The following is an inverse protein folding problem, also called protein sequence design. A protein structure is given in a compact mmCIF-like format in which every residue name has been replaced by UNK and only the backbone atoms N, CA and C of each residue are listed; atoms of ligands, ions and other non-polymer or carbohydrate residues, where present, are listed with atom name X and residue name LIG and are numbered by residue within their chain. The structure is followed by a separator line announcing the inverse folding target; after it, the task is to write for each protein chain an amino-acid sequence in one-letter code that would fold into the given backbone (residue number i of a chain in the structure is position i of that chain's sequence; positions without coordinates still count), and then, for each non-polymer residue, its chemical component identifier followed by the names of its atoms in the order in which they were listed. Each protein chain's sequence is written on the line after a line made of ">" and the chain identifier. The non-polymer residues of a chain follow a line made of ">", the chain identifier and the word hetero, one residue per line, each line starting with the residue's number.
data_IF_441141252128
#
_entry.id   IF_441141252128
#
_cell.length_a   1.000
_cell.length_b   1.000
_cell.length_c   1.000
_cell.angle_alpha   90.00
_cell.angle_beta   90.00
_cell.angle_gamma   90.00
#
_symmetry.space_group_name_H-M   'P 1'
#
loop_
_entity.id
_entity.type
_entity.pdbx_description
1 polymer ?
#
# COMPACT_ATOMS: atom_id res chain seq x y z
N UNK A 1 -19.64 55.89 -19.30
CA UNK A 1 -21.30 55.01 -18.79
C UNK A 1 -21.57 54.25 -20.06
N UNK A 2 -21.50 52.92 -20.04
CA UNK A 2 -21.82 51.96 -18.36
C UNK A 2 -20.73 50.64 -18.64
N UNK A 3 -20.59 50.05 -18.00
CA UNK A 3 -19.58 48.90 -18.09
C UNK A 3 -19.88 47.44 -18.09
N UNK A 4 -18.81 46.39 -18.90
CA UNK A 4 -19.15 44.95 -18.48
C UNK A 4 -19.15 44.11 -17.71
N UNK A 5 -20.16 43.58 -17.47
CA UNK A 5 -20.68 42.46 -16.46
C UNK A 5 -19.78 41.46 -16.96
N UNK A 6 -18.60 41.08 -16.61
CA UNK A 6 -18.42 39.54 -16.42
C UNK A 6 -18.46 39.02 -15.54
N UNK A 7 -19.27 37.57 -15.19
CA UNK A 7 -19.30 36.88 -14.59
C UNK A 7 -18.69 36.12 -13.89
N UNK A 8 -18.07 36.42 -12.71
CA UNK A 8 -16.46 35.72 -11.90
C UNK A 8 -17.63 34.46 -11.27
N UNK A 9 -17.45 33.39 -11.19
CA UNK A 9 -18.02 32.45 -10.83
C UNK A 9 -16.96 32.04 -9.23
N UNK A 10 -17.92 32.70 -8.45
CA UNK A 10 -16.76 32.37 -7.28
C UNK A 10 -16.49 30.77 -6.96
N UNK A 11 -15.05 30.91 -6.91
CA UNK A 11 -14.68 29.35 -6.28
C UNK A 11 -14.59 29.54 -4.86
N UNK A 12 -15.72 28.23 -3.89
CA UNK A 12 -15.44 28.19 -2.83
C UNK A 12 -14.52 27.27 -2.42
N UNK A 13 -13.49 27.75 -2.13
CA UNK A 13 -12.18 27.53 -1.19
C UNK A 13 -12.74 27.05 0.49
N UNK A 14 -13.56 26.22 0.34
CA UNK A 14 -13.49 25.73 1.71
C UNK A 14 -12.12 25.08 1.94
N UNK A 15 -11.71 25.75 3.28
CA UNK A 15 -10.27 25.43 3.98
C UNK A 15 -10.28 23.50 4.29
N UNK A 16 -9.17 23.22 3.58
CA UNK A 16 -8.76 22.21 3.95
C UNK A 16 -8.65 21.30 5.24
N UNK A 17 -9.63 20.68 5.67
CA UNK A 17 -9.86 20.07 6.99
C UNK A 17 -8.15 19.20 6.89
N UNK A 18 -7.30 19.61 7.60
CA UNK A 18 -5.78 19.18 8.07
C UNK A 18 -6.27 17.74 8.87
N UNK A 19 -6.18 16.76 8.54
CA UNK A 19 -6.21 15.72 9.19
C UNK A 19 -5.21 15.81 10.22
N UNK A 20 -6.24 16.14 11.10
CA UNK A 20 -4.76 16.31 12.38
C UNK A 20 -4.46 15.09 12.76
N UNK A 21 -3.31 14.54 12.70
CA UNK A 21 -2.29 13.70 13.02
C UNK A 21 -2.21 14.00 14.14
N UNK A 22 -2.51 13.48 15.37
CA UNK A 22 -2.50 13.69 16.51
C UNK A 22 -0.49 13.89 16.99
N UNK A 23 -0.22 14.55 17.62
CA UNK A 23 1.21 14.73 17.82
C UNK A 23 1.63 13.41 17.87
N UNK A 24 2.37 12.57 17.93
CA UNK A 24 3.02 11.44 18.75
C UNK A 24 4.10 11.39 19.74
N UNK A 25 2.94 11.23 20.99
CA UNK A 25 3.79 11.57 22.09
C UNK A 25 4.49 10.28 22.36
N UNK A 26 5.43 10.46 21.82
CA UNK A 26 6.20 8.79 22.10
C UNK A 26 6.40 8.05 23.11
N UNK A 27 6.60 7.00 22.37
CA UNK A 27 6.29 5.56 23.08
C UNK A 27 6.90 5.50 24.46
N UNK A 28 6.00 5.80 25.46
CA UNK A 28 6.81 5.76 26.84
C UNK A 28 7.66 4.00 27.06
N UNK A 29 8.67 4.00 27.04
CA UNK A 29 9.46 3.12 26.91
C UNK A 29 8.66 2.38 28.82
N UNK A 30 7.84 1.71 28.72
CA UNK A 30 7.73 0.58 30.14
C UNK A 30 8.70 -0.37 29.76
N UNK A 31 10.09 -0.29 30.62
CA UNK A 31 11.34 -1.64 30.58
C UNK A 31 10.26 -1.78 31.70
N UNK A 32 9.42 -2.65 32.20
CA UNK A 32 8.93 -3.32 32.95
C UNK A 32 9.25 -4.82 33.05
N UNK A 33 10.24 -5.56 33.71
CA UNK A 33 10.94 -6.94 33.89
C UNK A 33 9.42 -7.45 33.98
N UNK A 34 9.34 -8.82 33.22
CA UNK A 34 8.70 -9.35 33.39
C UNK A 34 8.46 -10.51 35.03
N UNK A 35 8.59 -9.71 35.86
CA UNK A 35 8.66 -9.79 37.75
C UNK A 35 8.41 -9.14 38.39
N UNK A 36 7.06 -8.61 38.54
CA UNK A 36 6.32 -8.45 39.19
C UNK A 36 4.22 -8.62 39.11
N UNK A 37 4.02 -9.42 39.34
CA UNK A 37 2.12 -10.12 39.52
C UNK A 37 2.14 -9.12 40.17
N UNK A 38 1.24 -8.05 40.03
CA UNK A 38 -0.15 -7.61 40.62
C UNK A 38 -1.37 -8.07 39.99
N UNK A 39 -1.59 -9.08 40.85
CA UNK A 39 -2.84 -9.44 41.56
C UNK A 39 -3.97 -8.57 41.14
N UNK A 40 -4.16 -7.76 40.74
CA UNK A 40 -5.40 -6.93 39.77
C UNK A 40 -6.33 -7.50 38.74
N UNK A 41 -7.14 -8.12 39.18
CA UNK A 41 -8.39 -8.71 38.39
C UNK A 41 -9.11 -7.84 37.63
N UNK A 42 -8.88 -6.74 37.23
CA UNK A 42 -9.75 -5.79 36.57
C UNK A 42 -9.17 -5.48 35.36
N UNK A 43 -9.63 -5.91 34.63
CA UNK A 43 -9.14 -5.94 32.94
C UNK A 43 -10.51 -4.81 32.28
N UNK A 44 -10.90 -4.06 33.31
CA UNK A 44 -11.99 -3.28 32.18
C UNK A 44 -11.22 -2.14 31.67
N UNK A 45 -10.13 -1.66 32.00
CA UNK A 45 -9.56 -0.51 31.32
C UNK A 45 -8.09 -1.01 30.89
N UNK A 46 -7.91 -2.08 29.88
CA UNK A 46 -6.71 -2.24 28.76
C UNK A 46 -7.49 -1.12 27.67
N UNK A 47 -6.95 0.10 28.11
CA UNK A 47 -7.36 1.08 27.18
C UNK A 47 -6.86 0.33 25.62
N UNK A 48 -8.13 0.40 24.72
CA UNK A 48 -7.94 -0.40 23.26
C UNK A 48 -6.87 0.69 22.36
N UNK A 49 -5.99 1.36 22.88
CA UNK A 49 -4.93 1.81 22.38
C UNK A 49 -3.99 0.93 21.40
N UNK A 50 -4.53 -0.16 21.58
CA UNK A 50 -4.12 -1.30 20.69
C UNK A 50 -4.31 -1.55 19.12
N UNK A 51 -3.63 -0.44 18.78
CA UNK A 51 -3.10 -0.25 17.14
C UNK A 51 -2.50 -1.05 16.78
N UNK A 52 -2.91 -2.78 16.47
CA UNK A 52 -1.41 -3.34 16.15
C UNK A 52 -0.45 -3.23 14.94
N UNK A 53 0.56 -2.43 15.48
CA UNK A 53 1.25 -2.21 14.82
C UNK A 53 2.21 -3.06 13.76
N UNK A 54 1.40 -4.07 12.64
CA UNK A 54 2.34 -4.63 12.20
C UNK A 54 3.81 -4.07 11.70
N UNK A 55 4.40 -4.01 12.47
CA UNK A 55 5.69 -3.46 12.02
C UNK A 55 7.09 -4.73 10.93
N UNK A 56 6.24 -5.24 11.03
CA UNK A 56 6.81 -6.63 10.37
C UNK A 56 6.03 -7.28 9.48
N UNK A 57 6.22 -7.38 7.97
CA UNK A 57 5.15 -8.40 7.30
C UNK A 57 6.84 -9.40 6.73
N UNK A 58 5.72 -10.81 6.80
CA UNK A 58 6.18 -12.14 6.37
C UNK A 58 5.82 -12.70 5.09
N UNK A 59 6.85 -13.27 4.57
CA UNK A 59 6.16 -13.68 2.92
C UNK A 59 5.03 -14.59 2.87
N UNK A 60 4.19 -14.78 1.63
CA UNK A 60 3.49 -16.04 2.09
C UNK A 60 3.88 -17.12 1.27
N UNK A 61 4.04 -17.73 2.51
CA UNK A 61 4.46 -19.78 2.01
C UNK A 61 3.99 -20.08 0.71
N UNK A 62 2.50 -20.18 1.04
CA UNK A 62 1.34 -20.31 -0.25
C UNK A 62 0.56 -19.47 -0.93
N UNK A 63 -0.17 -19.82 -2.22
CA UNK A 63 -0.73 -18.95 -2.86
C UNK A 63 -0.22 -17.99 -3.50
N UNK A 64 1.55 -17.98 -3.83
CA UNK A 64 2.41 -17.29 -4.57
C UNK A 64 2.93 -17.58 -5.09
N UNK A 65 2.68 -18.81 -6.18
CA UNK A 65 3.46 -19.66 -7.33
C UNK A 65 3.99 -18.64 -8.44
N UNK A 66 5.18 -18.52 -8.89
CA UNK A 66 5.72 -17.76 -10.01
C UNK A 66 6.22 -18.27 -11.20
N UNK A 67 6.31 -17.44 -12.14
CA UNK A 67 6.60 -17.92 -13.57
C UNK A 67 8.08 -17.21 -13.85
N UNK A 68 8.73 -17.24 -13.52
CA UNK A 68 9.80 -16.52 -13.70
C UNK A 68 10.01 -14.83 -14.05
N UNK A 69 11.08 -14.61 -14.90
CA UNK A 69 10.49 -13.22 -15.23
C UNK A 69 9.27 -12.66 -15.17
N UNK A 70 9.56 -11.12 -14.13
CA UNK A 70 8.46 -10.30 -14.51
C UNK A 70 7.31 -11.01 -13.48
N UNK A 71 7.26 -12.26 -13.30
CA UNK A 71 6.32 -12.77 -12.45
C UNK A 71 6.13 -12.36 -10.70
N UNK A 72 7.33 -11.41 -10.53
CA UNK A 72 6.89 -10.92 -9.31
C UNK A 72 6.50 -9.10 -9.60
N UNK A 73 6.08 -8.35 -10.25
CA UNK A 73 5.40 -7.43 -10.39
C UNK A 73 3.91 -7.92 -10.75
N UNK A 74 3.12 -6.69 -10.70
CA UNK A 74 1.84 -6.74 -10.99
C UNK A 74 1.56 -7.20 -11.70
N UNK A 75 0.67 -7.69 -12.84
CA UNK A 75 0.34 -7.86 -13.91
C UNK A 75 0.31 -7.00 -14.87
N UNK A 76 0.72 -7.36 -16.14
CA UNK A 76 1.07 -6.31 -17.21
C UNK A 76 0.22 -5.74 -17.99
N UNK A 77 -0.14 -4.68 -17.92
CA UNK A 77 -1.62 -4.58 -19.11
C UNK A 77 -1.18 -4.97 -20.73
N UNK A 78 -1.98 -4.57 -21.26
CA UNK A 78 -1.50 -5.14 -22.90
C UNK A 78 -0.92 -4.04 -23.48
N UNK A 79 -0.44 -2.92 -23.16
CA UNK A 79 0.23 -2.11 -23.37
C UNK A 79 1.59 -2.33 -23.01
N UNK A 80 1.86 -2.54 -21.61
CA UNK A 80 3.04 -3.27 -21.13
C UNK A 80 3.46 -4.38 -21.69
N UNK A 81 2.65 -5.02 -21.72
CA UNK A 81 3.11 -6.47 -22.54
C UNK A 81 3.61 -6.33 -23.80
N UNK A 82 2.53 -4.90 -24.90
CA UNK A 82 3.16 -5.01 -26.19
C UNK A 82 4.49 -4.55 -25.92
N UNK A 83 5.27 -3.40 -25.19
CA UNK A 83 6.67 -2.94 -24.75
C UNK A 83 7.73 -4.00 -24.77
N UNK A 84 7.37 -4.99 -24.28
CA UNK A 84 8.51 -5.75 -23.82
C UNK A 84 8.37 -6.81 -25.23
N UNK A 85 7.50 -6.85 -26.28
CA UNK A 85 7.51 -7.98 -27.81
C UNK A 85 8.27 -6.24 -28.25
N UNK A 86 7.86 -5.21 -28.42
CA UNK A 86 8.61 -4.71 -28.74
C UNK A 86 10.06 -4.38 -28.64
N UNK A 87 10.49 -4.73 -27.40
CA UNK A 87 11.67 -4.83 -26.48
C UNK A 87 12.41 -6.17 -27.36
N UNK A 88 12.03 -7.28 -27.80
CA UNK A 88 12.33 -8.15 -28.31
C UNK A 88 12.78 -7.94 -29.94
N UNK A 89 11.72 -7.26 -30.62
CA UNK A 89 11.79 -7.17 -31.92
C UNK A 89 13.35 -5.75 -31.94
N UNK A 90 13.44 -4.84 -30.72
CA UNK A 90 14.47 -3.90 -31.03
C UNK A 90 15.99 -4.47 -31.16
N UNK A 91 16.18 -5.39 -30.44
CA UNK A 91 17.14 -6.67 -30.18
C UNK A 91 17.26 -7.66 -31.23
N UNK A 92 16.30 -7.97 -32.36
CA UNK A 92 16.80 -8.47 -33.49
C UNK A 92 16.38 -10.08 -33.07
N UNK A 93 15.45 -9.89 -31.97
CA UNK A 93 15.16 -11.62 -31.48
C UNK A 93 13.60 -11.94 -31.96
N UNK A 94 13.29 -13.11 -32.22
CA UNK A 94 12.42 -13.91 -32.62
C UNK A 94 11.35 -14.05 -31.57
N UNK A 95 10.33 -14.11 -31.34
CA UNK A 95 9.37 -13.96 -30.27
C UNK A 95 8.75 -15.44 -30.94
N UNK A 96 8.18 -16.05 -29.51
CA UNK A 96 7.42 -17.50 -29.54
C UNK A 96 6.73 -17.47 -28.74
N UNK A 97 5.39 -18.16 -28.86
CA UNK A 97 4.65 -18.03 -27.23
C UNK A 97 4.43 -19.77 -27.51
N UNK A 98 4.04 -20.28 -26.36
CA UNK A 98 4.03 -21.26 -25.81
C UNK A 98 3.12 -21.20 -24.63
N UNK A 99 2.50 -22.18 -24.21
CA UNK A 99 1.33 -22.59 -23.26
C UNK A 99 1.04 -24.49 -22.56
N UNK A 100 0.61 -25.00 -21.68
CA UNK A 100 1.04 -25.92 -21.09
C UNK A 100 -0.29 -25.90 -20.11
N UNK A 101 -0.86 -27.43 -20.41
CA UNK A 101 -2.40 -27.79 -19.99
C UNK A 101 -2.01 -28.92 -18.42
N UNK A 102 -1.23 -29.95 -18.26
CA UNK A 102 -1.09 -30.71 -17.62
C UNK A 102 -0.30 -30.17 -15.92
N UNK A 103 1.03 -29.39 -16.17
CA UNK A 103 1.69 -29.66 -15.18
C UNK A 103 2.02 -27.87 -15.14
N UNK A 104 1.37 -27.38 -14.22
CA UNK A 104 0.72 -26.25 -13.66
C UNK A 104 1.60 -25.62 -11.71
#
# INVERSE_FOLDING_TARGET
>A
MAYSMLSSAAVVTSPAQATMVAPFTGLKSSAAFPATRKATNDITSIASGGGRVSCMKVWPPIGKKKFETLSYLPDLTDVELAKEVDYLIRNKWIPCVEFELEHG
#
